data_IF_482255253947
#
_entry.id   IF_482255253947
#
_cell.length_a   1.000
_cell.length_b   1.000
_cell.length_c   1.000
_cell.angle_alpha   90.00
_cell.angle_beta   90.00
_cell.angle_gamma   90.00
#
_symmetry.space_group_name_H-M   'P 1'
#
loop_
_entity.id
_entity.type
_entity.pdbx_description
1 polymer ?
#
# COMPACT_ATOMS: atom_id res chain seq x y z
N UNK A 1 -34.28 -3.68 15.64
CA UNK A 1 -34.47 -3.20 14.50
C UNK A 1 -32.93 -1.68 14.95
N UNK A 2 -33.20 -1.77 16.19
CA UNK A 2 -32.05 -0.38 16.52
C UNK A 2 -30.65 -1.26 16.88
N UNK A 3 -30.70 -2.47 17.02
CA UNK A 3 -29.37 -3.45 16.87
C UNK A 3 -28.38 -3.29 15.57
N UNK A 4 -29.40 -3.53 14.65
CA UNK A 4 -29.01 -3.58 13.18
C UNK A 4 -28.37 -2.05 12.74
N UNK A 5 -29.11 -0.79 13.48
CA UNK A 5 -28.09 0.30 13.08
C UNK A 5 -27.27 0.52 13.66
N UNK A 6 -27.15 0.46 14.94
CA UNK A 6 -25.75 0.39 15.72
C UNK A 6 -24.90 -0.30 15.38
N UNK A 7 -24.85 -1.77 14.78
CA UNK A 7 -23.65 -2.20 13.96
C UNK A 7 -23.47 -1.81 12.69
N UNK A 8 -24.57 -0.83 12.12
CA UNK A 8 -23.07 -0.61 10.78
C UNK A 8 -23.07 0.82 11.33
N UNK A 9 -23.33 1.81 12.18
CA UNK A 9 -22.49 2.86 12.92
C UNK A 9 -21.40 2.56 13.83
N UNK A 10 -20.93 1.61 14.12
CA UNK A 10 -19.82 1.17 14.77
C UNK A 10 -18.96 0.39 13.45
N UNK A 11 -19.73 -0.04 12.44
CA UNK A 11 -18.56 -0.42 10.92
C UNK A 11 -17.84 0.93 10.37
N UNK A 12 -18.81 1.62 10.24
CA UNK A 12 -18.23 2.97 9.61
C UNK A 12 -17.14 3.83 10.63
N UNK A 13 -17.84 3.43 11.92
CA UNK A 13 -16.48 4.58 12.91
C UNK A 13 -15.26 3.36 12.75
N UNK A 14 -15.56 2.28 12.94
CA UNK A 14 -14.51 1.15 12.80
C UNK A 14 -13.15 1.10 11.26
N UNK A 15 -14.35 1.15 10.02
CA UNK A 15 -13.66 1.94 8.79
C UNK A 15 -12.79 3.07 8.84
N UNK A 16 -13.39 4.29 9.24
CA UNK A 16 -12.94 5.40 9.73
C UNK A 16 -11.68 5.30 10.22
N UNK A 17 -11.71 4.75 11.09
CA UNK A 17 -10.38 4.46 12.03
C UNK A 17 -9.32 3.51 11.67
N UNK A 18 -9.65 2.80 10.50
CA UNK A 18 -8.56 2.57 9.85
C UNK A 18 -7.91 3.02 8.71
N UNK A 19 -8.96 3.79 7.85
CA UNK A 19 -8.37 5.33 7.13
C UNK A 19 -7.67 6.40 7.87
N UNK A 20 -8.00 6.45 9.00
CA UNK A 20 -7.18 7.57 9.93
C UNK A 20 -5.71 6.83 10.08
N UNK A 21 -5.81 5.62 10.66
CA UNK A 21 -4.40 4.81 10.58
C UNK A 21 -3.39 5.07 9.77
N UNK A 22 -4.47 4.74 8.27
CA UNK A 22 -3.52 4.88 6.90
C UNK A 22 -2.75 5.94 6.46
N UNK A 23 -3.72 7.13 6.81
CA UNK A 23 -3.16 8.86 6.68
C UNK A 23 -2.33 8.68 7.77
N UNK A 24 -2.09 8.02 8.60
CA UNK A 24 -0.67 8.15 10.08
C UNK A 24 0.32 8.06 9.65
N UNK A 25 0.01 6.45 8.90
CA UNK A 25 1.00 5.73 8.45
C UNK A 25 2.07 6.38 7.11
N UNK A 26 1.00 7.09 6.19
CA UNK A 26 1.51 8.16 5.49
C UNK A 26 2.37 10.08 5.78
N UNK A 27 1.64 9.98 7.13
CA UNK A 27 1.73 11.42 7.53
C UNK A 27 3.08 10.90 8.18
N UNK A 28 3.73 10.05 9.01
CA UNK A 28 5.00 10.03 9.70
C UNK A 28 5.81 8.81 8.64
N UNK A 29 5.52 8.77 7.36
CA UNK A 29 6.95 7.84 6.62
C UNK A 29 7.91 8.14 6.83
N UNK A 30 8.60 9.66 6.69
CA UNK A 30 9.91 10.10 6.58
C UNK A 30 10.73 9.63 7.71
N UNK A 31 9.71 9.55 9.12
CA UNK A 31 10.14 9.35 10.53
C UNK A 31 10.23 7.54 10.70
N UNK A 32 9.00 6.64 10.11
CA UNK A 32 8.76 5.26 10.54
C UNK A 32 9.97 4.50 9.38
N UNK A 33 10.13 5.09 8.39
CA UNK A 33 11.06 4.19 7.58
C UNK A 33 11.91 4.89 6.71
N UNK A 34 12.85 3.97 6.08
CA UNK A 34 14.16 4.60 5.30
C UNK A 34 13.64 4.37 3.87
N UNK A 35 13.70 5.45 3.55
CA UNK A 35 13.29 5.78 1.92
C UNK A 35 13.85 6.76 1.46
N UNK A 36 15.36 7.09 1.09
CA UNK A 36 16.17 8.11 0.73
C UNK A 36 15.64 8.17 -0.30
N UNK A 37 14.51 8.14 -1.68
CA UNK A 37 13.73 8.18 -2.65
C UNK A 37 13.05 9.21 -2.39
N UNK A 38 12.47 9.59 -0.89
CA UNK A 38 11.41 10.06 -0.45
C UNK A 38 11.68 11.83 -0.78
N UNK A 39 12.86 11.92 -0.68
CA UNK A 39 13.51 13.41 -0.61
C UNK A 39 13.68 13.71 -2.20
N UNK A 40 14.82 12.67 -2.74
CA UNK A 40 15.21 12.98 -3.93
C UNK A 40 13.92 13.07 -4.94
N UNK A 41 12.66 12.46 -5.16
CA UNK A 41 11.84 13.02 -5.80
C UNK A 41 11.07 14.53 -5.65
N UNK A 42 11.38 14.67 -4.21
CA UNK A 42 10.71 16.16 -4.12
C UNK A 42 11.86 17.13 -4.80
N UNK A 43 13.21 16.97 -5.32
CA UNK A 43 14.06 17.23 -5.63
C UNK A 43 14.35 17.37 -7.14
N UNK A 44 15.33 18.31 -7.40
CA UNK A 44 16.04 17.80 -8.94
C UNK A 44 16.19 16.57 -9.27
N UNK A 45 15.14 15.50 -8.97
CA UNK A 45 15.50 14.24 -9.53
C UNK A 45 16.30 14.01 -11.09
N UNK A 46 15.77 15.02 -11.95
CA UNK A 46 16.55 14.66 -13.12
C UNK A 46 17.52 14.70 -14.07
N UNK A 47 18.45 15.74 -12.67
CA UNK A 47 19.52 15.95 -13.61
C UNK A 47 20.48 15.23 -11.80
N UNK A 48 19.99 15.10 -10.96
CA UNK A 48 20.76 13.85 -10.11
C UNK A 48 21.00 12.50 -9.97
N UNK A 49 21.95 12.17 -9.61
CA UNK A 49 22.38 10.59 -9.84
C UNK A 49 21.51 9.96 -8.77
N UNK A 50 21.05 8.74 -8.75
CA UNK A 50 20.80 8.26 -8.14
C UNK A 50 20.98 8.42 -6.41
N UNK A 51 20.19 8.26 -5.27
CA UNK A 51 21.02 8.62 -3.91
C UNK A 51 21.41 7.73 -3.49
N UNK A 52 22.85 7.60 -2.92
CA UNK A 52 23.64 6.45 -2.22
C UNK A 52 22.32 5.53 -0.90
N UNK A 53 22.51 3.98 -1.31
CA UNK A 53 21.50 3.35 -0.53
C UNK A 53 21.92 2.03 0.08
N UNK A 54 21.34 2.00 1.00
CA UNK A 54 21.36 0.52 1.85
C UNK A 54 20.31 -0.16 1.66
N UNK A 55 20.28 -1.19 0.68
CA UNK A 55 19.77 -1.99 -0.43
C UNK A 55 19.15 -3.13 0.87
N UNK A 56 19.32 -3.45 1.56
CA UNK A 56 18.68 -3.71 2.78
C UNK A 56 17.81 -3.10 3.66
N UNK A 57 18.10 -2.41 3.89
CA UNK A 57 17.71 -1.06 4.86
C UNK A 57 16.21 -0.50 3.98
N UNK A 58 16.54 -0.73 2.68
CA UNK A 58 15.42 -0.24 1.80
C UNK A 58 14.23 -1.43 1.62
N UNK A 59 14.67 -2.44 1.46
CA UNK A 59 14.19 -3.50 1.39
C UNK A 59 13.05 -3.35 2.57
N UNK A 60 13.43 -3.55 3.96
CA UNK A 60 13.02 -3.43 5.08
C UNK A 60 11.81 -2.65 4.98
N UNK A 61 12.22 -1.06 4.83
CA UNK A 61 11.50 -0.11 4.83
C UNK A 61 10.35 -0.42 3.59
N UNK A 62 10.32 -0.81 2.50
CA UNK A 62 9.29 -1.18 1.85
C UNK A 62 8.02 -2.26 2.01
N UNK A 63 9.07 -3.43 2.42
CA UNK A 63 8.04 -4.61 3.45
C UNK A 63 7.16 -3.91 4.39
N UNK A 64 7.85 -3.19 5.51
CA UNK A 64 7.13 -2.58 6.38
C UNK A 64 6.10 -1.65 6.27
N UNK A 65 6.19 -1.52 5.34
CA UNK A 65 5.32 -0.31 4.47
C UNK A 65 4.25 -0.94 4.04
N UNK A 66 4.61 -2.06 3.28
CA UNK A 66 3.58 -2.98 2.62
C UNK A 66 2.81 -3.08 3.32
N UNK A 67 3.34 -4.19 4.23
CA UNK A 67 2.79 -5.02 5.24
C UNK A 67 1.70 -4.39 6.19
N UNK A 68 1.79 -2.96 6.59
CA UNK A 68 1.31 -2.62 7.35
C UNK A 68 -0.15 -1.71 6.71
N UNK A 69 0.22 -1.36 5.34
CA UNK A 69 -0.57 -0.74 4.73
C UNK A 69 -1.97 -1.58 3.78
N UNK A 70 -1.04 -3.10 3.48
CA UNK A 70 -1.74 -3.93 3.49
C UNK A 70 -2.29 -4.60 4.69
N UNK A 71 -2.05 -4.71 5.43
CA UNK A 71 -2.75 -5.26 6.78
C UNK A 71 -4.01 -4.83 7.39
N UNK A 72 -4.19 -3.13 7.02
CA UNK A 72 -4.77 -2.37 7.16
C UNK A 72 -5.90 -2.02 6.00
N UNK A 73 -5.57 -2.14 5.09
CA UNK A 73 -6.72 -2.37 4.31
C UNK A 73 -7.32 -3.25 4.11
N UNK A 74 -6.79 -4.56 4.33
CA UNK A 74 -7.58 -6.35 4.92
C UNK A 74 -8.70 -6.23 5.96
N UNK A 75 -8.22 -5.18 7.31
CA UNK A 75 -8.51 -4.62 7.88
C UNK A 75 -10.08 -4.23 7.33
N UNK A 76 -9.78 -3.35 6.80
CA UNK A 76 -11.07 -2.06 6.05
C UNK A 76 -11.68 -3.47 5.20
N UNK A 77 -11.35 -4.18 4.37
CA UNK A 77 -12.07 -5.16 3.73
C UNK A 77 -12.89 -5.93 4.42
N UNK A 78 -12.81 -6.35 5.29
CA UNK A 78 -13.33 -7.20 6.66
C UNK A 78 -14.29 -7.10 6.68
N UNK A 79 -13.72 -5.31 7.90
CA UNK A 79 -15.23 -4.54 8.43
C UNK A 79 -16.55 -4.11 7.53
N UNK A 80 -15.86 -3.82 6.19
CA UNK A 80 -17.41 -3.72 5.25
C UNK A 80 -17.81 -4.74 4.49
N UNK A 81 -16.96 -5.76 4.17
CA UNK A 81 -17.95 -7.07 3.55
C UNK A 81 -17.53 -8.39 4.47
N UNK A 82 -17.36 -8.22 5.74
CA UNK A 82 -17.75 -9.56 6.51
C UNK A 82 -17.37 -11.20 6.21
N UNK A 83 -16.73 -10.91 4.94
CA UNK A 83 -16.42 -12.46 3.81
C UNK A 83 -15.14 -12.01 4.28
N UNK A 84 -14.58 -13.65 4.82
CA UNK A 84 -13.30 -14.01 4.65
C UNK A 84 -13.14 -14.88 3.48
N UNK A 85 -13.96 -15.05 2.51
CA UNK A 85 -13.42 -15.66 1.36
C UNK A 85 -12.76 -14.57 0.48
N UNK A 86 -13.21 -13.62 0.92
CA UNK A 86 -13.07 -11.94 -0.14
C UNK A 86 -11.64 -11.62 0.47
N UNK A 87 -11.26 -11.79 2.20
CA UNK A 87 -10.09 -11.28 2.32
C UNK A 87 -8.99 -12.70 1.94
N UNK A 88 -8.93 -13.96 1.93
CA UNK A 88 -8.39 -15.05 1.57
C UNK A 88 -7.71 -14.30 0.08
N UNK A 89 -8.59 -14.04 -0.80
CA UNK A 89 -8.66 -14.05 -1.95
C UNK A 89 -7.92 -12.35 -2.22
N UNK A 90 -8.36 -11.79 -1.66
CA UNK A 90 -7.23 -10.24 -1.52
C UNK A 90 -5.96 -10.36 -0.75
N UNK A 91 -5.79 -11.21 0.70
CA UNK A 91 -4.43 -11.33 0.66
C UNK A 91 -3.70 -12.03 -0.20
N UNK A 92 -3.84 -12.99 -0.81
CA UNK A 92 -3.82 -13.63 -2.00
C UNK A 92 -2.68 -13.07 -3.01
N UNK A 93 -3.58 -12.08 -3.42
CA UNK A 93 -3.33 -10.95 -4.47
C UNK A 93 -2.55 -9.63 -4.18
N UNK A 94 -2.20 -9.32 -2.68
CA UNK A 94 -1.33 -8.57 -2.37
C UNK A 94 -0.09 -9.09 -2.12
N UNK A 95 -0.24 -10.23 -1.67
CA UNK A 95 1.22 -11.05 -1.77
C UNK A 95 2.05 -11.33 -3.19
N UNK A 96 1.23 -11.48 -4.10
CA UNK A 96 1.97 -11.40 -5.89
C UNK A 96 2.34 -10.33 -6.08
N UNK A 97 0.77 -9.06 -5.88
CA UNK A 97 1.61 -8.17 -5.95
C UNK A 97 3.12 -7.28 -5.26
N UNK A 98 3.55 -7.88 -4.27
CA UNK A 98 4.15 -7.39 -3.63
C UNK A 98 5.56 -8.15 -4.07
N UNK A 99 5.33 -9.43 -4.46
CA UNK A 99 6.69 -10.12 -5.21
C UNK A 99 6.96 -9.47 -6.29
N UNK A 100 6.11 -9.25 -7.28
CA UNK A 100 6.49 -8.70 -8.47
C UNK A 100 6.72 -7.01 -8.32
N UNK A 101 6.49 -6.16 -7.91
CA UNK A 101 6.52 -4.25 -7.60
C UNK A 101 7.72 -5.00 -6.84
N UNK A 102 8.48 -5.57 -5.67
CA UNK A 102 9.54 -5.44 -4.92
C UNK A 102 10.46 -5.78 -6.04
N UNK A 103 10.63 -6.75 -6.80
CA UNK A 103 11.73 -7.27 -7.87
C UNK A 103 11.37 -6.65 -8.89
N UNK A 104 10.19 -5.98 -9.37
CA UNK A 104 10.17 -5.03 -10.62
C UNK A 104 11.55 -3.45 -10.03
N UNK A 105 10.47 -3.55 -8.88
CA UNK A 105 11.76 -2.28 -8.58
C UNK A 105 12.94 -2.12 -8.30
N UNK A 106 13.56 -3.23 -7.73
CA UNK A 106 14.96 -3.27 -7.70
C UNK A 106 15.97 -4.19 -9.05
N UNK A 107 15.16 -4.53 -9.42
CA UNK A 107 15.74 -4.81 -10.95
C UNK A 107 15.61 -3.40 -11.80
N UNK A 108 14.71 -2.80 -11.94
CA UNK A 108 14.57 -1.16 -12.79
C UNK A 108 16.05 -1.10 -11.60
N UNK A 109 16.06 -0.49 -10.37
CA UNK A 109 17.22 0.19 -9.38
C UNK A 109 18.51 -0.43 -10.28
N UNK A 110 18.78 -1.62 -10.02
CA UNK A 110 20.12 -2.09 -10.45
C UNK A 110 20.54 -2.16 -11.98
N UNK A 111 19.29 -1.85 -12.96
CA UNK A 111 19.84 -1.83 -14.35
C UNK A 111 19.88 -0.96 -14.69
N UNK A 112 18.80 0.29 -15.00
CA UNK A 112 18.25 1.21 -15.70
C UNK A 112 17.99 2.45 -14.59
N UNK A 113 18.03 2.38 -13.23
CA UNK A 113 17.75 3.52 -12.38
C UNK A 113 17.96 4.71 -13.01
N UNK A 114 19.22 4.91 -13.37
CA UNK A 114 19.24 6.44 -13.78
C UNK A 114 18.67 6.78 -14.79
N UNK A 115 18.81 5.71 -15.75
CA UNK A 115 17.85 5.98 -17.24
C UNK A 115 16.56 6.24 -17.40
N UNK A 116 15.99 5.47 -16.40
CA UNK A 116 14.47 5.28 -15.78
C UNK A 116 13.85 5.22 -14.49
N UNK A 117 14.27 6.85 -14.06
CA UNK A 117 14.01 7.43 -12.89
C UNK A 117 12.15 7.12 -12.51
N UNK A 118 11.18 7.38 -13.96
CA UNK A 118 10.03 7.37 -13.40
C UNK A 118 9.66 6.03 -13.28
N UNK A 119 9.91 5.13 -13.50
CA UNK A 119 9.70 3.82 -13.74
C UNK A 119 10.17 3.36 -12.07
N UNK A 120 10.91 3.70 -11.62
CA UNK A 120 10.78 3.67 -9.81
C UNK A 120 9.90 4.57 -9.34
N UNK A 121 9.74 5.66 -9.78
CA UNK A 121 8.63 6.35 -9.25
C UNK A 121 7.41 6.02 -9.10
N UNK A 122 6.83 5.61 -10.03
CA UNK A 122 5.64 4.82 -10.37
C UNK A 122 5.50 3.20 -9.27
N UNK A 123 6.39 2.69 -9.42
CA UNK A 123 7.08 0.88 -8.90
C UNK A 123 6.78 1.44 -7.24
N UNK A 124 7.72 2.45 -6.46
CA UNK A 124 7.42 2.76 -5.56
C UNK A 124 6.07 3.18 -4.88
N UNK A 125 5.29 4.13 -5.72
CA UNK A 125 3.57 4.49 -5.41
C UNK A 125 3.01 3.26 -5.30
N UNK A 126 3.57 2.20 -5.77
CA UNK A 126 2.28 1.11 -5.61
C UNK A 126 2.84 0.10 -4.46
N UNK A 127 4.06 0.34 -4.02
CA UNK A 127 4.31 -0.18 -2.70
C UNK A 127 4.61 0.61 -1.47
N UNK A 128 3.89 1.89 -1.76
CA UNK A 128 4.26 2.47 -0.42
C UNK A 128 2.56 2.88 -0.46
N UNK A 129 1.68 3.54 -0.98
CA UNK A 129 0.25 4.03 -1.13
C UNK A 129 -0.54 2.56 -1.60
N UNK A 130 -1.64 2.47 -0.49
CA UNK A 130 -2.50 1.97 -0.44
C UNK A 130 -4.11 1.69 -1.49
N UNK A 131 -3.10 1.69 -2.51
CA UNK A 131 -3.82 1.52 -3.87
C UNK A 131 -4.62 0.76 -4.83
N UNK A 132 -3.93 -0.68 -4.12
CA UNK A 132 -4.65 -1.51 -4.07
C UNK A 132 -6.42 -1.79 -3.25
N UNK A 133 -5.98 -0.91 -2.09
CA UNK A 133 -7.44 -0.91 -1.69
C UNK A 133 -8.49 -0.38 -1.86
N UNK A 134 -8.10 0.87 -2.94
CA UNK A 134 -9.02 1.81 -3.94
C UNK A 134 -9.56 0.86 -5.28
N UNK A 135 -8.50 0.08 -5.13
CA UNK A 135 -9.07 -0.65 -6.65
C UNK A 135 -10.13 -2.17 -5.64
N UNK A 136 -9.61 -2.99 -4.97
CA UNK A 136 -10.37 -3.74 -4.07
C UNK A 136 -11.97 -3.75 -3.78
N UNK A 137 -11.52 -2.30 -3.07
CA UNK A 137 -12.86 -1.77 -2.41
C UNK A 137 -14.49 -2.07 -3.63
N UNK A 138 -14.25 -1.67 -4.52
CA UNK A 138 -15.81 -1.55 -6.04
C UNK A 138 -15.52 -2.84 -6.23
N UNK A 139 -14.41 -3.60 -6.66
CA UNK A 139 -14.36 -5.40 -7.30
C UNK A 139 -14.80 -6.17 -6.75
N UNK A 140 -14.79 -5.88 -5.01
CA UNK A 140 -15.29 -6.93 -4.39
C UNK A 140 -16.53 -6.54 -3.90
N UNK A 141 -17.25 -4.80 -4.05
CA UNK A 141 -18.96 -4.63 -4.05
C UNK A 141 -19.70 -5.03 -5.24
N UNK A 142 -18.81 -5.11 -6.07
CA UNK A 142 -19.47 -5.75 -7.33
C UNK A 142 -19.36 -7.02 -7.51
N UNK A 143 -18.65 -8.32 -7.09
CA UNK A 143 -18.88 -8.80 -6.78
C UNK A 143 -19.97 -9.74 -5.80
N UNK A 144 -19.96 -9.04 -4.40
CA UNK A 144 -21.12 -9.15 -3.55
C UNK A 144 -22.42 -9.28 -3.95
N UNK A 145 -22.37 -8.01 -5.00
CA UNK A 145 -24.10 -7.95 -5.84
C UNK A 145 -24.85 -9.21 -6.96
N UNK A 146 -23.20 -9.81 -7.47
CA UNK A 146 -23.86 -10.57 -8.55
C UNK A 146 -24.14 -11.95 -8.01
N UNK A 147 -23.98 -11.90 -6.17
CA UNK A 147 -23.87 -13.52 -6.06
C UNK A 147 -25.25 -13.19 -5.01
#
# INVERSE_FOLDING_TARGET
MLKKLFNHKVRIALAMLFVVALVLIRAYEDSLFYDPFLDYFKGDYFNLPIPEIDNLQLFGGLFFRYFLNTSLSLAIIYVLFKDIDAIKFASFLYFIFFVILVAAFFFILLKNGDTNKMGLFYVRRFLIQPIFLLLFLPALYYQKQKQ
#
